data_IF_205277536172
#
_entry.id   IF_205277536172
#
_cell.length_a   1.000
_cell.length_b   1.000
_cell.length_c   1.000
_cell.angle_alpha   90.00
_cell.angle_beta   90.00
_cell.angle_gamma   90.00
#
_symmetry.space_group_name_H-M   'P 1'
#
loop_
_entity.id
_entity.type
_entity.pdbx_description
1 polymer ?
#
# COMPACT_ATOMS: atom_id res chain seq x y z
N UNK A 1 -12.31 2.85 27.16
CA UNK A 1 -11.78 1.65 27.45
C UNK A 1 -10.42 2.05 26.63
N UNK A 2 -9.65 1.25 27.71
CA UNK A 2 -7.45 1.85 27.56
C UNK A 2 -7.39 0.74 26.16
N UNK A 3 -6.35 1.68 25.67
CA UNK A 3 -5.54 0.90 24.21
C UNK A 3 -4.05 0.98 24.33
N UNK A 4 -3.45 0.15 23.72
CA UNK A 4 -2.06 0.58 22.99
C UNK A 4 -2.07 0.55 22.11
N UNK A 5 -1.09 1.41 21.39
CA UNK A 5 -0.57 1.41 19.75
C UNK A 5 0.99 0.94 19.80
N UNK A 6 1.35 -0.02 19.37
CA UNK A 6 2.52 -0.40 18.92
C UNK A 6 2.73 -0.43 17.33
N UNK A 7 4.46 -0.06 17.02
CA UNK A 7 4.67 0.59 15.85
C UNK A 7 3.80 1.58 15.31
N UNK A 8 3.36 2.20 16.14
CA UNK A 8 2.55 3.49 16.12
C UNK A 8 2.44 4.22 14.47
N UNK A 9 3.72 4.28 14.00
CA UNK A 9 4.09 5.65 12.72
C UNK A 9 3.39 6.79 13.51
N UNK A 10 2.37 7.00 12.36
CA UNK A 10 1.92 8.34 12.52
C UNK A 10 0.94 8.50 13.11
N UNK A 11 0.39 7.71 13.82
CA UNK A 11 -0.85 7.42 14.72
C UNK A 11 -2.07 6.86 14.00
N UNK A 12 -2.00 6.16 12.89
CA UNK A 12 -3.19 5.78 12.09
C UNK A 12 -4.26 4.77 12.59
N UNK A 13 -4.07 4.00 14.22
CA UNK A 13 -4.27 3.45 14.51
C UNK A 13 -5.34 4.39 15.67
N UNK A 14 -4.66 5.10 15.82
CA UNK A 14 -5.07 6.47 17.30
C UNK A 14 -6.28 7.39 16.33
N UNK A 15 -5.63 7.57 15.30
CA UNK A 15 -7.02 8.51 14.61
C UNK A 15 -8.52 7.43 14.67
N UNK A 16 -8.17 6.52 14.17
CA UNK A 16 -9.16 5.73 13.88
C UNK A 16 -10.07 5.32 15.21
N UNK A 17 -9.38 4.84 16.83
CA UNK A 17 -10.18 4.77 18.01
C UNK A 17 -10.24 6.36 18.30
N UNK A 18 -10.12 7.64 18.37
CA UNK A 18 -10.31 8.90 18.50
C UNK A 18 -11.97 8.90 18.11
N UNK A 19 -12.44 8.13 16.74
CA UNK A 19 -13.50 8.05 16.55
C UNK A 19 -14.75 7.54 17.10
N UNK A 20 -14.04 6.89 18.41
CA UNK A 20 -14.96 6.05 19.74
C UNK A 20 -15.30 6.67 20.57
N UNK A 21 -16.10 7.29 21.16
CA UNK A 21 -16.13 7.84 22.49
C UNK A 21 -15.77 6.56 23.73
N UNK A 22 -14.74 7.06 24.75
CA UNK A 22 -14.59 6.89 26.07
C UNK A 22 -13.28 5.88 25.59
N UNK A 23 -12.73 5.84 24.45
CA UNK A 23 -11.39 5.01 24.18
C UNK A 23 -9.89 6.05 24.51
N UNK A 24 -9.55 5.75 25.07
CA UNK A 24 -8.14 6.25 25.81
C UNK A 24 -6.84 5.74 25.65
N UNK A 25 -5.87 6.74 24.78
CA UNK A 25 -4.17 5.69 24.31
C UNK A 25 -3.49 5.96 25.34
N UNK A 26 -3.26 4.62 26.29
CA UNK A 26 -2.29 5.05 27.79
C UNK A 26 -0.68 4.50 27.64
N UNK A 27 -0.43 4.13 25.71
CA UNK A 27 0.84 3.78 25.79
C UNK A 27 1.03 3.69 24.43
N UNK A 28 1.68 3.83 23.56
CA UNK A 28 2.36 3.69 22.20
C UNK A 28 3.56 4.10 21.90
N UNK A 29 4.27 3.09 21.24
CA UNK A 29 6.07 2.75 21.13
C UNK A 29 6.19 3.05 19.36
N UNK A 30 7.24 3.74 18.80
CA UNK A 30 7.35 4.04 17.55
C UNK A 30 8.81 4.39 17.81
N UNK A 31 9.83 3.29 16.67
CA UNK A 31 11.26 3.48 17.06
C UNK A 31 11.84 4.57 15.84
N UNK A 32 10.76 5.43 15.05
CA UNK A 32 11.50 5.99 13.79
C UNK A 32 11.11 7.71 14.01
N UNK A 33 12.11 7.99 14.59
CA UNK A 33 12.28 9.79 15.05
C UNK A 33 11.26 10.45 14.49
N UNK A 34 10.76 10.46 13.40
CA UNK A 34 10.20 11.23 12.43
C UNK A 34 8.98 11.03 12.69
N UNK A 35 8.61 9.71 12.68
CA UNK A 35 7.58 9.38 12.57
C UNK A 35 6.73 9.53 14.26
N UNK A 36 7.51 9.71 14.94
CA UNK A 36 7.37 9.71 16.29
C UNK A 36 7.16 11.01 16.76
N UNK A 37 7.82 12.40 15.97
CA UNK A 37 7.81 13.37 16.05
C UNK A 37 6.39 14.02 15.60
N UNK A 38 5.72 13.52 14.83
CA UNK A 38 4.72 13.94 13.64
C UNK A 38 3.48 12.98 14.54
N UNK A 39 3.67 12.15 15.42
CA UNK A 39 2.68 11.46 16.10
C UNK A 39 2.42 12.23 17.03
N UNK A 40 3.29 12.65 18.30
CA UNK A 40 3.60 13.75 19.64
C UNK A 40 2.77 15.21 18.90
N UNK A 41 2.99 15.73 17.50
CA UNK A 41 2.50 16.66 17.45
C UNK A 41 1.03 16.57 17.48
N UNK A 42 0.08 15.24 16.73
CA UNK A 42 -1.09 15.32 16.60
C UNK A 42 -1.41 14.62 18.21
N UNK A 43 -1.43 13.94 18.60
CA UNK A 43 -1.28 13.52 19.97
C UNK A 43 -0.52 13.20 21.51
N UNK A 44 0.16 15.12 21.65
CA UNK A 44 0.56 15.17 22.38
C UNK A 44 0.49 14.75 24.42
N UNK A 45 -0.76 14.08 24.38
CA UNK A 45 -1.17 13.92 25.68
C UNK A 45 -1.33 12.30 26.19
N UNK A 46 -0.59 11.68 24.95
CA UNK A 46 0.29 10.42 24.63
C UNK A 46 1.01 9.82 25.01
N UNK A 47 1.51 8.98 25.87
CA UNK A 47 3.05 8.31 26.59
C UNK A 47 3.33 7.67 25.23
N UNK A 48 4.05 8.52 24.69
CA UNK A 48 4.85 7.51 23.34
C UNK A 48 6.25 7.10 23.48
N UNK A 49 6.52 5.74 23.22
CA UNK A 49 7.85 5.43 23.66
C UNK A 49 9.24 5.29 22.75
N UNK A 50 10.04 4.70 22.97
CA UNK A 50 10.91 4.07 21.45
C UNK A 50 10.53 3.29 21.53
N UNK A 51 11.77 2.19 21.25
CA UNK A 51 12.06 0.99 20.34
C UNK A 51 10.78 0.14 21.78
N UNK A 52 10.45 -0.81 21.19
CA UNK A 52 9.66 -1.69 21.78
C UNK A 52 10.40 -2.80 22.12
N UNK A 53 11.31 -3.41 21.78
CA UNK A 53 12.22 -4.39 21.88
C UNK A 53 12.73 -4.00 23.54
N UNK A 54 13.11 -2.70 23.99
CA UNK A 54 13.94 -2.57 24.96
C UNK A 54 13.32 -3.40 25.91
N UNK A 55 13.65 -3.77 27.20
CA UNK A 55 13.15 -4.22 28.10
C UNK A 55 12.30 -2.97 29.15
N UNK A 56 12.99 -1.74 29.45
CA UNK A 56 12.26 -0.24 29.83
C UNK A 56 11.42 -0.03 29.00
N UNK A 57 10.93 -0.11 28.09
CA UNK A 57 9.95 0.43 26.81
C UNK A 57 9.06 -0.68 26.96
N UNK A 58 8.99 -1.60 27.62
CA UNK A 58 8.38 -3.01 27.89
C UNK A 58 7.54 -2.95 28.97
N UNK A 59 8.54 -2.56 29.79
CA UNK A 59 7.99 -2.27 31.61
C UNK A 59 7.44 -1.22 31.76
N UNK A 60 6.85 -0.08 31.14
CA UNK A 60 6.63 0.88 31.09
C UNK A 60 5.25 0.65 30.36
N UNK A 61 4.51 -0.09 30.08
CA UNK A 61 3.52 -0.60 29.67
C UNK A 61 2.73 -0.61 30.53
N UNK A 62 1.01 0.04 30.45
CA UNK A 62 0.07 -0.07 31.92
C UNK A 62 0.00 -1.68 32.47
N UNK A 63 -0.52 -2.05 33.53
CA UNK A 63 -0.76 -3.57 34.05
C UNK A 63 -2.14 -3.94 33.07
N UNK A 64 -3.34 -2.83 33.10
CA UNK A 64 -4.02 -3.13 32.48
C UNK A 64 -4.55 -2.15 31.22
N UNK A 65 -5.10 -2.84 30.38
CA UNK A 65 -5.86 -1.89 29.22
C UNK A 65 -6.23 -2.98 28.54
N UNK A 66 -7.40 -2.59 27.20
CA UNK A 66 -8.59 -3.37 26.50
C UNK A 66 -8.17 -3.93 25.52
N UNK A 67 -7.09 -3.03 24.70
CA UNK A 67 -6.99 -3.47 22.97
C UNK A 67 -5.41 -2.85 22.84
N UNK A 68 -5.04 -4.30 22.47
CA UNK A 68 -3.71 -3.99 21.73
C UNK A 68 -3.90 -3.76 20.33
N UNK A 69 -3.43 -2.33 19.69
CA UNK A 69 -2.68 -2.65 18.08
C UNK A 69 -1.35 -2.33 17.94
N UNK A 70 -1.67 -3.16 16.70
CA UNK A 70 -0.12 -3.27 16.17
C UNK A 70 0.11 -3.14 14.16
N UNK A 71 0.52 -2.05 14.22
CA UNK A 71 1.05 -2.07 12.42
C UNK A 71 2.41 -2.85 12.23
N UNK A 72 3.04 -3.92 13.08
CA UNK A 72 4.47 -4.86 12.64
C UNK A 72 5.05 -5.08 11.41
N UNK A 73 6.27 -4.60 11.26
CA UNK A 73 7.05 -4.75 9.75
C UNK A 73 6.87 -6.25 9.59
N UNK A 74 6.18 -6.90 8.19
CA UNK A 74 6.75 -7.70 7.55
C UNK A 74 8.17 -7.86 7.39
N UNK A 75 8.63 -9.04 8.76
CA UNK A 75 10.57 -9.27 8.53
C UNK A 75 10.19 -11.00 8.31
N UNK A 76 10.90 -11.17 7.88
CA UNK A 76 11.44 -12.97 7.23
C UNK A 76 11.03 -13.87 8.67
N UNK A 77 10.62 -14.34 9.18
CA UNK A 77 10.85 -15.78 10.12
C UNK A 77 12.02 -15.88 9.29
N UNK A 78 13.39 -15.99 10.11
CA UNK A 78 15.07 -16.31 9.82
C UNK A 78 14.86 -17.92 8.82
N UNK A 79 15.40 -18.49 8.32
CA UNK A 79 15.21 -19.67 7.57
C UNK A 79 16.04 -20.73 8.71
N UNK A 80 17.08 -19.66 9.66
CA UNK A 80 18.10 -20.54 10.24
C UNK A 80 17.23 -21.11 11.36
N UNK A 81 16.90 -22.34 11.43
CA UNK A 81 16.34 -23.24 12.96
C UNK A 81 16.23 -24.49 12.41
N UNK A 82 17.32 -25.58 12.02
CA UNK A 82 16.39 -26.67 12.18
C UNK A 82 15.48 -26.93 13.90
N UNK A 83 14.78 -27.32 13.19
CA UNK A 83 13.66 -28.00 14.33
C UNK A 83 14.13 -28.36 16.33
N UNK A 84 14.40 -27.33 16.65
CA UNK A 84 14.89 -27.33 17.67
C UNK A 84 14.19 -26.30 18.53
N UNK A 85 12.49 -26.58 19.00
CA UNK A 85 12.69 -25.58 20.06
C UNK A 85 12.81 -24.03 20.02
N UNK A 86 11.74 -23.09 20.73
CA UNK A 86 11.26 -21.66 21.27
C UNK A 86 12.64 -21.20 21.21
N UNK A 87 13.39 -21.57 21.31
CA UNK A 87 14.57 -20.76 21.32
C UNK A 87 15.41 -19.83 19.84
N UNK A 88 15.47 -20.49 19.21
CA UNK A 88 15.94 -19.88 18.17
C UNK A 88 14.98 -18.58 17.08
N UNK A 89 13.72 -18.56 17.49
CA UNK A 89 12.75 -17.67 16.84
C UNK A 89 12.56 -16.18 17.45
N UNK A 90 13.50 -16.06 18.56
CA UNK A 90 13.42 -14.55 19.29
C UNK A 90 14.25 -13.53 18.53
N UNK A 91 13.74 -12.96 18.00
CA UNK A 91 14.21 -12.18 17.25
C UNK A 91 13.51 -11.24 16.03
N UNK A 92 11.93 -11.80 15.66
CA UNK A 92 11.11 -11.15 15.42
C UNK A 92 10.03 -9.92 16.19
N UNK A 93 9.88 -8.96 15.64
CA UNK A 93 8.73 -7.96 16.83
C UNK A 93 7.37 -8.42 16.55
N UNK A 94 7.19 -9.75 16.09
CA UNK A 94 5.37 -10.50 16.40
C UNK A 94 5.74 -11.04 17.46
N UNK A 95 6.92 -11.78 17.95
CA UNK A 95 7.18 -12.39 19.42
C UNK A 95 6.87 -11.39 20.70
N UNK A 96 7.98 -10.28 20.15
CA UNK A 96 7.63 -8.95 21.34
C UNK A 96 5.99 -8.75 21.64
N UNK A 97 5.08 -8.65 20.53
CA UNK A 97 4.05 -8.51 20.80
C UNK A 97 3.40 -9.69 21.57
N UNK A 98 4.17 -11.03 20.99
CA UNK A 98 3.29 -12.27 22.03
C UNK A 98 3.51 -12.27 23.10
N UNK A 99 4.69 -11.96 23.56
CA UNK A 99 5.18 -11.59 24.77
C UNK A 99 3.95 -11.10 25.80
N UNK A 100 4.00 -9.16 24.67
CA UNK A 100 3.35 -8.82 25.54
C UNK A 100 1.74 -8.96 25.58
N UNK A 101 1.15 -9.59 24.74
CA UNK A 101 -0.55 -10.74 25.42
C UNK A 101 0.07 -11.22 26.07
N UNK A 102 0.74 -12.35 26.25
CA UNK A 102 0.92 -13.12 27.30
C UNK A 102 0.97 -12.74 28.64
N UNK A 103 1.63 -11.60 28.65
CA UNK A 103 1.86 -10.99 30.08
C UNK A 103 0.46 -9.82 30.42
N UNK A 104 -0.32 -9.43 29.58
CA UNK A 104 -1.21 -8.49 29.67
C UNK A 104 -2.57 -9.02 29.54
N UNK A 105 -2.69 -9.98 28.55
CA UNK A 105 -4.40 -10.48 28.08
C UNK A 105 -5.27 -9.52 28.01
N UNK A 106 -4.93 -8.57 27.34
CA UNK A 106 -5.94 -7.55 27.01
C UNK A 106 -7.35 -8.74 26.04
N UNK A 107 -8.33 -7.79 26.60
CA UNK A 107 -9.67 -8.41 25.99
C UNK A 107 -9.77 -8.53 24.40
N UNK A 108 -9.19 -7.26 23.98
CA UNK A 108 -9.26 -7.73 22.05
C UNK A 108 -7.20 -6.94 21.37
N UNK A 109 -8.02 -7.68 20.52
CA UNK A 109 -6.26 -7.49 19.73
C UNK A 109 -6.54 -7.22 18.41
N UNK A 110 -5.75 -6.16 17.78
CA UNK A 110 -5.59 -5.66 16.40
C UNK A 110 -4.53 -5.52 15.81
N UNK A 111 -4.59 -6.19 14.67
CA UNK A 111 -2.82 -6.64 14.49
C UNK A 111 -3.07 -6.31 12.56
N UNK A 112 -1.97 -5.69 12.17
CA UNK A 112 -2.14 -5.37 10.88
C UNK A 112 -1.19 -5.49 10.04
N UNK A 113 -1.13 -5.96 8.88
CA UNK A 113 0.41 -6.09 8.04
C UNK A 113 -0.25 -6.24 6.36
N UNK A 114 1.18 -6.30 5.82
CA UNK A 114 0.63 -6.64 3.80
C UNK A 114 0.41 -7.49 4.09
N UNK A 115 -0.66 -7.47 2.97
CA UNK A 115 -1.72 -8.82 1.97
C UNK A 115 -0.89 -10.08 1.85
N UNK A 116 0.56 -9.84 1.49
CA UNK A 116 1.18 -10.89 0.42
C UNK A 116 1.63 -11.79 2.22
N UNK A 117 1.86 -11.31 3.47
CA UNK A 117 1.60 -12.16 4.39
C UNK A 117 1.21 -13.66 4.53
N UNK A 118 -0.05 -13.14 4.07
CA UNK A 118 -0.92 -14.69 3.60
C UNK A 118 -0.56 -15.72 2.91
N UNK A 119 0.22 -15.56 2.31
CA UNK A 119 1.21 -16.07 1.22
C UNK A 119 2.40 -15.91 1.68
N UNK A 120 3.19 -15.76 2.17
CA UNK A 120 4.47 -15.57 2.83
C UNK A 120 5.17 -17.15 2.91
N UNK A 121 5.85 -17.48 2.28
CA UNK A 121 6.84 -19.08 2.62
C UNK A 121 5.81 -19.94 2.44
N UNK A 122 4.83 -19.93 1.38
CA UNK A 122 3.60 -20.94 0.94
C UNK A 122 2.59 -20.50 1.90
N UNK A 123 2.50 -20.03 2.72
CA UNK A 123 1.31 -19.37 3.47
C UNK A 123 1.66 -19.93 5.29
N UNK A 124 3.01 -20.61 5.20
CA UNK A 124 3.14 -20.69 6.71
C UNK A 124 3.56 -19.68 7.44
N UNK A 125 4.08 -18.49 7.41
CA UNK A 125 4.55 -17.33 8.39
C UNK A 125 2.90 -17.21 8.67
N UNK A 126 1.96 -16.76 8.10
CA UNK A 126 0.46 -16.70 8.91
C UNK A 126 0.10 -17.59 9.33
N UNK A 127 0.25 -18.78 8.74
CA UNK A 127 -0.77 -19.99 9.94
C UNK A 127 0.75 -20.22 11.34
N UNK A 128 1.84 -19.93 11.13
CA UNK A 128 2.04 -19.44 12.52
C UNK A 128 1.47 -18.59 13.50
N UNK A 129 1.69 -17.25 12.84
CA UNK A 129 1.09 -15.97 13.87
C UNK A 129 -0.24 -16.51 13.91
N UNK A 130 -1.15 -17.03 13.64
CA UNK A 130 -2.30 -17.00 13.83
C UNK A 130 -2.54 -18.88 15.16
N UNK A 131 -1.81 -19.80 14.93
CA UNK A 131 -1.06 -20.69 15.87
C UNK A 131 -1.21 -20.26 17.26
N UNK A 132 -0.07 -19.50 17.16
CA UNK A 132 0.63 -18.85 18.21
C UNK A 132 -0.52 -17.77 19.00
N UNK A 133 -1.35 -17.15 18.20
CA UNK A 133 -2.51 -16.78 19.12
C UNK A 133 -3.68 -17.05 19.63
N UNK A 134 -4.03 -18.33 18.73
CA UNK A 134 -4.80 -18.96 19.04
C UNK A 134 -4.15 -20.00 20.16
N UNK A 135 -3.00 -20.25 20.86
CA UNK A 135 -2.50 -21.48 21.88
C UNK A 135 -2.48 -20.03 23.15
N UNK A 136 -2.18 -18.79 23.26
CA UNK A 136 -2.42 -18.38 24.30
C UNK A 136 -3.93 -17.82 24.12
N UNK A 137 -5.01 -18.07 23.62
CA UNK A 137 -6.50 -18.22 23.90
C UNK A 137 -7.21 -17.19 23.28
N UNK A 138 -6.65 -16.64 22.28
CA UNK A 138 -7.21 -15.80 21.28
C UNK A 138 -8.05 -16.60 20.31
N UNK A 139 -9.40 -15.92 19.88
CA UNK A 139 -9.95 -16.37 18.73
C UNK A 139 -9.93 -15.19 17.84
N UNK A 140 -9.99 -15.95 16.85
CA UNK A 140 -9.41 -14.80 15.34
C UNK A 140 -10.31 -15.53 14.18
N UNK A 141 -10.52 -15.10 13.22
CA UNK A 141 -11.43 -15.55 11.91
C UNK A 141 -10.66 -16.61 11.71
N UNK A 142 -11.40 -17.71 10.93
CA UNK A 142 -10.71 -18.61 10.27
C UNK A 142 -10.13 -18.50 8.96
N UNK A 143 -10.72 -17.48 8.40
CA UNK A 143 -10.22 -16.66 6.98
C UNK A 143 -9.60 -15.56 7.08
N UNK A 144 -8.44 -15.39 6.72
CA UNK A 144 -7.65 -14.16 6.57
C UNK A 144 -8.58 -13.33 6.49
N UNK A 145 -8.67 -12.21 6.80
CA UNK A 145 -9.44 -10.69 6.68
C UNK A 145 -8.06 -10.23 6.04
N UNK A 146 -8.31 -9.83 4.90
CA UNK A 146 -7.99 -8.70 3.73
C UNK A 146 -9.06 -7.60 3.46
N UNK A 147 -8.79 -6.45 3.94
CA UNK A 147 -9.40 -5.68 3.16
C UNK A 147 -8.63 -4.32 2.51
N UNK A 148 -9.32 -3.73 1.43
CA UNK A 148 -8.95 -2.89 1.01
C UNK A 148 -10.20 -1.77 0.84
N UNK A 149 -9.31 -0.39 1.28
CA UNK A 149 -10.19 0.89 1.18
C UNK A 149 -11.69 0.55 0.20
N UNK A 150 -10.82 0.20 -0.92
CA UNK A 150 -12.12 0.18 -2.07
C UNK A 150 -13.02 -0.30 -1.99
N UNK A 151 -12.60 -1.66 -0.77
CA UNK A 151 -14.03 -2.28 -0.55
C UNK A 151 -15.26 -1.66 0.35
N UNK A 152 -14.89 -0.71 0.71
CA UNK A 152 -15.42 0.46 1.49
C UNK A 152 -15.99 1.78 0.83
N UNK A 153 -16.05 1.55 -0.45
CA UNK A 153 -16.26 2.82 -1.09
C UNK A 153 -15.25 4.04 -1.15
N UNK A 154 -14.29 3.74 -0.97
CA UNK A 154 -13.24 4.37 -0.80
C UNK A 154 -12.12 4.32 -1.88
N UNK A 155 -11.74 5.34 -3.11
CA UNK A 155 -11.23 4.94 -4.55
C UNK A 155 -9.79 4.60 -4.47
N UNK A 156 -9.14 3.49 -3.38
CA UNK A 156 -8.12 3.67 -3.12
C UNK A 156 -7.89 2.15 -2.99
N UNK A 157 -6.84 1.49 -3.63
CA UNK A 157 -6.21 -0.08 -3.73
C UNK A 157 -5.09 -0.48 -2.56
N UNK A 158 -5.47 -0.76 -1.73
CA UNK A 158 -4.30 -0.89 -0.59
C UNK A 158 -4.61 -1.93 0.25
N UNK A 159 -4.66 -3.58 -0.35
CA UNK A 159 -4.54 -4.57 0.62
C UNK A 159 -4.01 -4.70 1.44
N UNK A 160 -4.66 -5.16 2.87
CA UNK A 160 -4.21 -5.37 4.15
C UNK A 160 -4.12 -6.34 4.42
N UNK A 161 -3.29 -7.32 5.18
CA UNK A 161 -4.25 -8.45 5.95
C UNK A 161 -4.15 -7.38 7.60
N UNK A 162 -5.69 -7.85 8.05
CA UNK A 162 -5.82 -7.59 9.45
C UNK A 162 -5.87 -9.08 10.46
N UNK A 163 -5.65 -8.66 11.83
CA UNK A 163 -5.74 -9.94 12.04
C UNK A 163 -6.98 -10.08 13.60
N UNK A 164 -8.15 -9.56 13.55
CA UNK A 164 -8.56 -9.17 14.68
C UNK A 164 -8.94 -10.28 15.95
N UNK A 165 -8.62 -10.09 16.84
CA UNK A 165 -8.85 -11.26 18.11
C UNK A 165 -9.69 -11.06 19.28
N UNK A 166 -9.97 -11.73 20.17
CA UNK A 166 -10.73 -11.75 21.10
C UNK A 166 -10.64 -12.55 22.23
N UNK A 167 -10.01 -12.49 23.51
CA UNK A 167 -9.21 -13.39 24.54
C UNK A 167 -10.71 -14.05 24.87
N UNK A 168 -10.48 -15.66 24.77
CA UNK A 168 -11.26 -16.40 25.71
C UNK A 168 -12.70 -15.96 25.47
N UNK A 169 -13.13 -15.98 24.18
CA UNK A 169 -14.55 -15.76 23.01
C UNK A 169 -14.98 -17.29 23.20
N UNK A 170 -16.41 -16.81 23.39
CA UNK A 170 -17.10 -18.12 22.76
C UNK A 170 -17.41 -18.43 21.68
N UNK A 171 -17.83 -17.14 20.58
CA UNK A 171 -18.08 -17.06 19.20
C UNK A 171 -17.18 -16.86 18.76
N UNK A 172 -17.33 -17.49 17.05
CA UNK A 172 -16.82 -17.34 15.64
C UNK A 172 -16.70 -15.71 15.57
N UNK A 173 -15.38 -15.19 15.40
CA UNK A 173 -15.19 -13.63 14.94
C UNK A 173 -15.12 -13.73 13.32
N UNK A 174 -16.61 -12.78 13.23
CA UNK A 174 -16.85 -12.93 11.60
C UNK A 174 -16.70 -11.53 11.36
N UNK A 175 -15.62 -11.30 9.94
CA UNK A 175 -15.84 -9.82 9.72
C UNK A 175 -16.34 -9.96 8.27
N UNK A 176 -17.57 -9.42 8.38
CA UNK A 176 -18.36 -8.99 6.98
C UNK A 176 -17.70 -7.94 6.28
N UNK A 177 -17.24 -8.24 4.55
CA UNK A 177 -16.93 -7.52 4.11
C UNK A 177 -17.79 -7.22 2.50
N UNK A 178 -18.47 -6.55 2.43
CA UNK A 178 -19.21 -5.72 1.08
C UNK A 178 -18.55 -5.42 0.56
N UNK A 179 -17.62 -6.35 -0.45
CA UNK A 179 -16.86 -5.96 -1.52
C UNK A 179 -17.49 -5.08 -2.42
N UNK A 180 -16.88 -3.86 -3.41
CA UNK A 180 -17.17 -2.90 -3.61
C UNK A 180 -16.89 -2.78 -5.11
N UNK A 181 -17.08 -2.84 -6.38
CA UNK A 181 -16.55 -2.96 -7.55
C UNK A 181 -15.27 -1.77 -8.00
N UNK A 182 -14.29 -1.95 -7.77
CA UNK A 182 -13.47 -0.84 -7.85
C UNK A 182 -13.86 -0.06 -9.30
N UNK A 183 -14.27 -0.87 -10.02
CA UNK A 183 -14.23 -0.37 -11.75
C UNK A 183 -15.37 0.71 -11.41
N UNK A 184 -16.83 0.60 -10.52
CA UNK A 184 -17.53 1.36 -10.42
C UNK A 184 -17.30 2.54 -9.48
N UNK A 185 -15.89 2.96 -9.01
CA UNK A 185 -15.42 4.16 -8.15
C UNK A 185 -15.03 4.99 -9.02
N UNK A 186 -14.95 6.33 -8.95
CA UNK A 186 -14.40 7.63 -9.54
C UNK A 186 -13.81 8.13 -8.51
N UNK A 187 -12.21 7.65 -8.48
CA UNK A 187 -11.46 9.08 -7.42
C UNK A 187 -11.33 10.49 -7.65
N UNK A 188 -11.51 10.80 -9.01
CA UNK A 188 -10.99 11.96 -9.13
C UNK A 188 -12.37 13.12 -8.95
N UNK A 189 -13.62 12.60 -8.54
CA UNK A 189 -14.58 12.96 -8.39
C UNK A 189 -14.97 12.78 -6.51
N UNK A 190 -14.64 11.53 -6.20
CA UNK A 190 -14.24 11.29 -4.47
C UNK A 190 -13.38 12.49 -3.55
N UNK A 191 -12.47 12.91 -4.32
CA UNK A 191 -11.62 13.34 -3.76
C UNK A 191 -11.26 14.99 -4.32
N UNK A 192 -12.26 15.39 -5.25
CA UNK A 192 -12.44 16.73 -5.48
C UNK A 192 -10.79 17.17 -5.51
N UNK A 193 -9.71 16.46 -6.46
CA UNK A 193 -8.49 17.33 -7.09
C UNK A 193 -8.85 18.57 -7.76
N UNK A 194 -7.92 19.72 -7.01
CA UNK A 194 -7.72 20.92 -8.34
C UNK A 194 -6.16 20.79 -8.86
N UNK A 195 -6.24 21.62 -9.71
CA UNK A 195 -5.17 22.52 -10.49
C UNK A 195 -3.93 22.79 -8.91
N UNK A 196 -2.76 22.64 -9.41
CA UNK A 196 -1.67 23.19 -8.68
C UNK A 196 -0.27 23.10 -9.46
N UNK A 197 0.15 24.08 -9.95
CA UNK A 197 1.38 24.60 -10.77
C UNK A 197 2.19 23.64 -10.27
N UNK A 198 2.28 24.01 -8.37
CA UNK A 198 3.94 24.01 -8.08
C UNK A 198 4.37 22.53 -8.31
N UNK A 199 3.14 21.32 -8.20
CA UNK A 199 3.58 20.00 -8.14
C UNK A 199 3.48 19.90 -9.91
N UNK A 200 3.45 20.12 -10.52
CA UNK A 200 3.59 19.53 -11.98
C UNK A 200 4.92 18.89 -12.05
N UNK A 201 4.07 17.90 -13.41
CA UNK A 201 5.42 17.25 -14.07
C UNK A 201 6.44 17.95 -14.65
N UNK A 202 7.86 17.55 -14.76
CA UNK A 202 9.10 18.28 -15.70
C UNK A 202 8.24 18.38 -16.73
N UNK A 203 8.92 19.17 -18.26
CA UNK A 203 8.71 19.31 -19.13
C UNK A 203 9.38 18.02 -19.90
N UNK A 204 10.11 17.43 -19.40
CA UNK A 204 11.03 16.33 -19.49
C UNK A 204 10.18 15.09 -19.63
N UNK A 205 9.10 14.87 -18.63
CA UNK A 205 8.26 14.20 -18.29
C UNK A 205 6.83 14.68 -19.03
N UNK A 206 6.60 15.56 -19.60
CA UNK A 206 5.74 16.30 -20.41
C UNK A 206 5.97 15.27 -21.61
N UNK A 207 7.38 15.69 -22.74
CA UNK A 207 7.32 15.60 -23.85
C UNK A 207 7.60 14.13 -23.55
N UNK A 208 8.09 12.90 -23.16
CA UNK A 208 8.09 11.44 -22.85
C UNK A 208 6.36 11.03 -23.10
N UNK A 209 5.12 11.98 -21.97
CA UNK A 209 3.92 11.17 -22.39
C UNK A 209 3.67 11.73 -23.36
N UNK A 210 3.33 12.95 -24.20
CA UNK A 210 3.36 13.50 -25.02
C UNK A 210 3.23 12.64 -26.36
N UNK A 211 4.80 12.04 -26.32
CA UNK A 211 5.27 10.78 -27.13
C UNK A 211 4.33 9.71 -27.30
N UNK A 212 4.10 8.74 -26.04
CA UNK A 212 3.40 7.98 -25.99
C UNK A 212 2.13 7.89 -25.73
N UNK A 213 1.13 9.31 -25.57
CA UNK A 213 -0.12 9.48 -26.35
C UNK A 213 -0.22 9.44 -27.28
N UNK A 214 1.04 10.35 -28.40
CA UNK A 214 0.68 10.08 -29.80
C UNK A 214 0.42 8.53 -30.34
N UNK A 215 1.57 7.63 -29.35
CA UNK A 215 1.37 6.09 -29.86
C UNK A 215 0.14 5.64 -29.88
N UNK A 216 -0.40 5.87 -28.83
CA UNK A 216 -1.84 5.20 -28.48
C UNK A 216 -2.97 5.58 -29.21
N UNK A 217 -3.10 6.97 -29.81
CA UNK A 217 -3.73 7.24 -30.41
C UNK A 217 -3.93 6.74 -31.83
N UNK A 218 -2.54 6.66 -32.55
CA UNK A 218 -2.13 5.79 -33.74
C UNK A 218 -2.21 4.79 -33.94
N UNK A 219 -2.12 3.94 -32.57
CA UNK A 219 -2.07 2.35 -33.11
C UNK A 219 -3.28 1.87 -33.08
N UNK A 220 -3.99 0.78 -34.36
CA UNK A 220 -5.04 0.52 -34.52
C UNK A 220 -5.60 -0.53 -34.06
N UNK A 221 -4.76 -0.90 -32.02
CA UNK A 221 -5.00 -1.86 -31.07
C UNK A 221 -6.42 -1.42 -30.64
N UNK A 222 -7.28 -1.73 -30.50
CA UNK A 222 -8.85 -1.53 -29.13
C UNK A 222 -8.08 -1.81 -28.04
N UNK A 223 -7.07 -2.97 -27.63
CA UNK A 223 -6.52 -2.30 -26.13
C UNK A 223 -4.80 -2.98 -25.99
N UNK A 224 -4.34 -2.22 -25.66
CA UNK A 224 -2.97 -2.90 -25.26
C UNK A 224 -3.01 -3.52 -23.91
N UNK A 225 -2.77 -5.13 -24.21
CA UNK A 225 -3.13 -5.90 -23.02
C UNK A 225 -1.87 -6.24 -22.57
N UNK A 226 -0.70 -5.34 -23.35
CA UNK A 226 0.80 -6.44 -22.49
C UNK A 226 1.55 -4.83 -22.56
N UNK A 227 2.57 -4.84 -21.87
CA UNK A 227 3.60 -3.74 -22.16
C UNK A 227 4.37 -3.48 -23.25
N UNK A 228 4.18 -1.78 -23.86
CA UNK A 228 4.63 -2.21 -25.32
C UNK A 228 6.04 -2.15 -24.70
N UNK A 229 7.25 -2.30 -25.33
CA UNK A 229 8.67 -1.82 -25.30
C UNK A 229 8.80 -1.34 -26.54
N UNK A 230 9.67 0.14 -26.74
CA UNK A 230 10.31 0.47 -28.17
C UNK A 230 11.15 0.11 -28.49
N UNK A 231 11.96 -0.71 -27.76
CA UNK A 231 13.03 -1.06 -28.47
C UNK A 231 13.34 -2.66 -29.40
N UNK A 232 11.83 -3.38 -29.06
CA UNK A 232 11.23 -4.58 -29.54
C UNK A 232 10.01 -4.18 -31.10
N UNK A 233 9.99 -2.81 -30.57
CA UNK A 233 8.94 -1.99 -32.15
C UNK A 233 9.74 -2.23 -33.41
N UNK A 234 9.84 -4.03 -34.04
CA UNK A 234 10.81 -3.74 -34.89
C UNK A 234 10.84 -4.86 -35.69
N UNK A 235 11.16 -5.34 -36.98
CA UNK A 235 11.10 -6.67 -37.45
C UNK A 235 12.45 -7.17 -37.19
N UNK A 236 13.49 -6.88 -36.59
CA UNK A 236 14.63 -7.41 -36.46
C UNK A 236 14.71 -8.24 -35.89
N UNK A 237 15.74 -9.65 -35.71
CA UNK A 237 15.69 -10.73 -34.69
C UNK A 237 15.75 -10.86 -33.35
N UNK A 238 15.73 -11.24 -32.52
CA UNK A 238 16.08 -11.13 -31.12
C UNK A 238 17.00 -12.57 -30.53
N UNK A 239 17.66 -12.39 -29.69
CA UNK A 239 18.07 -13.85 -29.08
C UNK A 239 17.43 -13.93 -28.17
N UNK A 240 16.51 -15.26 -27.93
CA UNK A 240 15.90 -15.37 -26.63
C UNK A 240 16.61 -15.57 -25.29
N UNK A 241 15.67 -15.05 -24.28
CA UNK A 241 16.32 -14.55 -23.09
C UNK A 241 16.10 -15.86 -22.38
N UNK A 242 16.84 -15.97 -21.21
CA UNK A 242 16.27 -17.14 -20.08
C UNK A 242 14.79 -17.05 -19.11
N UNK A 243 14.53 -16.04 -19.76
CA UNK A 243 13.07 -15.51 -19.16
C UNK A 243 12.07 -15.52 -20.45
N UNK A 244 11.08 -17.12 -20.07
CA UNK A 244 9.73 -17.52 -21.25
C UNK A 244 8.81 -16.05 -20.97
N UNK A 245 8.26 -15.62 -20.14
CA UNK A 245 7.46 -14.28 -19.95
C UNK A 245 8.05 -13.26 -20.49
N UNK A 246 9.52 -12.82 -20.48
CA UNK A 246 9.97 -11.79 -21.54
C UNK A 246 9.80 -11.78 -22.96
N UNK A 247 10.47 -12.91 -23.63
CA UNK A 247 10.36 -14.15 -24.89
C UNK A 247 8.87 -13.75 -24.91
N UNK A 248 8.27 -13.77 -24.62
CA UNK A 248 6.45 -14.01 -24.67
C UNK A 248 5.89 -12.13 -25.08
N UNK A 249 6.63 -11.36 -24.29
CA UNK A 249 6.70 -9.91 -24.42
C UNK A 249 6.77 -9.03 -25.66
N UNK A 250 8.13 -9.95 -25.92
CA UNK A 250 8.77 -9.60 -27.58
C UNK A 250 8.32 -9.97 -28.25
N UNK A 251 7.55 -11.02 -28.52
CA UNK A 251 7.09 -11.21 -29.28
C UNK A 251 5.45 -10.84 -29.70
N UNK A 252 5.50 -10.33 -28.60
CA UNK A 252 3.88 -9.34 -28.94
C UNK A 252 4.51 -7.92 -29.20
N UNK A 253 5.00 -7.73 -29.26
CA UNK A 253 5.75 -6.06 -29.55
C UNK A 253 6.10 -6.38 -30.98
N UNK A 254 6.59 -7.38 -31.55
CA UNK A 254 6.85 -7.16 -32.93
C UNK A 254 5.54 -7.63 -33.81
N UNK A 255 5.35 -8.50 -32.99
CA UNK A 255 3.62 -8.95 -34.00
C UNK A 255 2.56 -7.42 -33.93
N UNK A 256 3.01 -6.48 -32.65
CA UNK A 256 2.30 -4.99 -32.67
C UNK A 256 2.89 -4.25 -33.80
N UNK A 257 4.19 -4.35 -33.61
CA UNK A 257 4.71 -3.52 -35.21
C UNK A 257 4.41 -3.87 -36.21
N UNK A 258 4.35 -5.18 -36.65
CA UNK A 258 4.26 -5.63 -38.30
C UNK A 258 2.85 -5.37 -38.11
N UNK A 259 1.57 -5.25 -37.48
CA UNK A 259 0.38 -5.00 -37.97
C UNK A 259 0.46 -3.73 -37.91
N UNK A 260 1.50 -2.80 -37.32
CA UNK A 260 1.31 -1.75 -37.39
C UNK A 260 2.49 -0.77 -38.37
N UNK A 261 3.20 -1.34 -38.83
CA UNK A 261 4.80 -0.51 -39.45
C UNK A 261 4.92 0.48 -39.72
N UNK A 262 3.47 0.99 -40.68
CA UNK A 262 3.58 2.14 -41.39
C UNK A 262 3.25 2.93 -40.39
N UNK A 263 2.27 3.34 -39.28
CA UNK A 263 2.57 4.27 -38.48
C UNK A 263 3.68 4.62 -37.46
N UNK A 264 4.29 3.07 -36.54
CA UNK A 264 5.54 3.01 -36.19
C UNK A 264 6.62 3.30 -37.18
N UNK A 265 6.60 3.18 -37.84
CA UNK A 265 7.81 3.84 -38.94
C UNK A 265 8.15 5.19 -38.49
N UNK A 266 6.76 5.96 -38.74
CA UNK A 266 6.38 7.47 -39.01
C UNK A 266 6.72 8.00 -37.82
N UNK A 267 5.72 7.09 -36.45
CA UNK A 267 5.99 7.63 -35.57
C UNK A 267 7.61 7.37 -34.56
N UNK A 268 8.19 6.44 -35.03
CA UNK A 268 10.00 6.53 -34.39
C UNK A 268 10.42 7.56 -35.31
N UNK A 269 10.41 8.26 -36.81
CA UNK A 269 10.81 8.88 -37.52
C UNK A 269 10.65 10.58 -36.05
N UNK A 270 9.35 10.82 -36.08
CA UNK A 270 8.74 11.73 -35.43
C UNK A 270 9.61 12.11 -34.20
N UNK A 271 9.15 10.86 -33.47
CA UNK A 271 10.18 10.66 -32.01
C UNK A 271 11.42 10.16 -32.01
N UNK A 272 12.37 10.59 -32.46
CA UNK A 272 13.76 9.81 -32.47
C UNK A 272 14.32 10.70 -31.11
N UNK A 273 14.51 10.92 -30.79
CA UNK A 273 14.36 11.14 -29.69
C UNK A 273 14.14 10.61 -28.40
N UNK A 274 13.45 9.42 -27.89
CA UNK A 274 12.45 8.77 -27.26
C UNK A 274 13.96 7.77 -26.88
N UNK A 275 14.91 7.60 -27.89
CA UNK A 275 16.37 6.35 -27.87
C UNK A 275 17.05 7.32 -26.11
N UNK A 276 17.20 8.60 -26.27
CA UNK A 276 17.77 9.03 -25.68
C UNK A 276 17.41 9.21 -23.77
N UNK A 277 16.13 8.75 -24.22
CA UNK A 277 15.53 8.52 -22.59
C UNK A 277 15.94 7.24 -22.41
N UNK A 278 15.65 7.04 -20.74
CA UNK A 278 16.03 5.96 -20.23
C UNK A 278 15.14 5.03 -20.31
N UNK A 279 16.32 3.58 -20.42
CA UNK A 279 15.23 2.52 -20.35
C UNK A 279 13.54 2.33 -19.91
N UNK A 280 13.38 2.72 -18.94
CA UNK A 280 12.33 2.98 -17.67
C UNK A 280 11.03 3.49 -18.83
N UNK A 281 11.28 4.98 -19.36
CA UNK A 281 10.42 6.01 -20.10
C UNK A 281 10.24 5.15 -21.49
N UNK A 282 11.14 3.99 -22.28
CA UNK A 282 11.00 3.80 -23.44
C UNK A 282 10.18 2.05 -23.37
N UNK A 283 9.61 2.25 -22.34
CA UNK A 283 8.56 0.82 -21.80
C UNK A 283 7.32 1.53 -21.13
N UNK A 284 5.76 1.39 -22.18
CA UNK A 284 4.75 1.49 -21.86
C UNK A 284 3.76 0.94 -21.62
N UNK A 285 3.08 0.65 -20.07
CA UNK A 285 2.02 0.28 -20.28
C UNK A 285 0.57 0.47 -19.59
N UNK A 286 0.18 0.05 -20.62
CA UNK A 286 -1.72 0.54 -20.89
C UNK A 286 -2.73 -0.26 -20.26
N UNK A 287 -3.45 0.53 -18.97
CA UNK A 287 -4.65 0.25 -17.89
C UNK A 287 -5.37 0.76 -17.57
N UNK A 288 -6.10 1.61 -18.85
CA UNK A 288 -6.71 2.50 -18.67
C UNK A 288 -8.51 2.11 -19.65
N UNK A 289 -7.73 0.76 -20.41
CA UNK A 289 -9.17 0.20 -21.17
C UNK A 289 -9.63 0.75 -22.47
N UNK A 290 -10.17 0.50 -23.09
CA UNK A 290 -10.75 0.99 -24.76
C UNK A 290 -11.62 2.24 -24.60
N UNK A 291 -11.93 3.07 -23.62
CA UNK A 291 -13.17 3.86 -23.42
C UNK A 291 -12.41 5.31 -22.95
N UNK A 292 -10.55 4.92 -22.31
CA UNK A 292 -10.29 6.37 -22.75
C UNK A 292 -9.29 6.32 -23.64
N UNK A 293 -8.86 7.65 -24.23
CA UNK A 293 -8.77 8.05 -25.62
C UNK A 293 -7.01 8.72 -25.54
N UNK A 294 -6.99 8.89 -24.31
CA UNK A 294 -5.32 9.84 -23.79
C UNK A 294 -5.18 9.50 -22.49
N UNK A 295 -3.55 9.03 -22.78
CA UNK A 295 -3.03 8.98 -21.50
C UNK A 295 -3.30 9.87 -19.73
N UNK A 296 -3.62 10.75 -20.78
CA UNK A 296 -3.54 12.01 -19.64
C UNK A 296 -5.60 12.14 -18.96
N UNK A 297 -5.78 10.90 -19.40
CA UNK A 297 -7.23 10.60 -18.42
C UNK A 297 -7.10 10.13 -17.47
N UNK A 298 -6.09 9.26 -17.66
CA UNK A 298 -5.45 8.23 -16.35
C UNK A 298 -4.93 8.98 -15.29
N UNK A 299 -4.35 7.55 -14.38
CA UNK A 299 -3.40 7.86 -13.20
C UNK A 299 -2.32 6.83 -13.61
N UNK A 300 -1.16 8.38 -14.32
CA UNK A 300 0.42 7.80 -14.86
C UNK A 300 1.01 7.63 -13.59
N UNK A 301 2.03 6.04 -13.53
CA UNK A 301 3.15 6.24 -12.82
C UNK A 301 4.63 5.80 -13.99
N UNK A 302 5.25 6.39 -13.32
CA UNK A 302 7.17 6.78 -13.85
C UNK A 302 7.08 5.62 -12.75
N UNK A 303 7.91 4.12 -13.21
CA UNK A 303 8.58 3.35 -12.65
C UNK A 303 9.45 2.63 -13.22
N UNK A 304 10.35 1.77 -12.44
CA UNK A 304 11.74 1.07 -12.92
C UNK A 304 11.80 0.57 -13.86
N UNK A 305 10.36 -0.21 -13.96
CA UNK A 305 9.73 -1.22 -15.16
C UNK A 305 9.21 -0.75 -15.89
N UNK A 306 8.70 0.79 -16.20
CA UNK A 306 8.11 1.72 -17.59
C UNK A 306 6.91 2.27 -16.76
N UNK A 307 6.42 2.99 -17.70
CA UNK A 307 5.20 4.06 -17.20
C UNK A 307 4.07 2.96 -17.63
N UNK A 308 3.81 3.24 -16.59
CA UNK A 308 1.88 2.81 -16.62
C UNK A 308 0.76 3.97 -16.49
N UNK A 309 -0.05 3.52 -17.21
CA UNK A 309 -1.58 4.69 -17.49
C UNK A 309 -2.56 3.39 -16.84
N UNK A 310 -2.93 3.86 -15.87
CA UNK A 310 -4.59 3.25 -15.28
C UNK A 310 -5.66 3.99 -15.16
N UNK A 311 -6.89 3.17 -15.18
CA UNK A 311 -8.37 3.82 -15.06
C UNK A 311 -8.13 4.75 -13.76
N UNK A 312 -8.70 5.95 -13.65
CA UNK A 312 -8.52 7.23 -12.79
C UNK A 312 -9.80 6.78 -12.02
N UNK A 313 -9.94 5.58 -11.68
CA UNK A 313 -10.96 4.90 -10.85
C UNK A 313 -10.91 4.70 -9.11
N UNK A 314 -9.68 3.83 -9.38
CA UNK A 314 -8.85 3.92 -8.11
C UNK A 314 -7.24 4.39 -7.63
N UNK A 315 -7.04 5.17 -6.76
CA UNK A 315 -5.34 5.35 -6.46
C UNK A 315 -4.90 4.08 -6.46
N UNK A 316 -3.87 4.03 -6.79
CA UNK A 316 -2.98 2.61 -6.47
C UNK A 316 -1.97 3.08 -5.41
N UNK A 317 -2.34 1.58 -4.18
CA UNK A 317 -1.02 1.60 -3.45
C UNK A 317 0.09 2.82 -3.18
N UNK A 318 -0.20 3.63 -2.15
CA UNK A 318 0.99 4.64 -1.68
C UNK A 318 1.77 3.74 -0.99
N UNK A 319 3.41 3.28 -1.81
CA UNK A 319 4.66 2.79 -1.28
C UNK A 319 5.78 4.21 -0.88
N UNK A 320 5.99 3.56 0.39
CA UNK A 320 7.10 4.25 1.19
C UNK A 320 7.99 4.75 0.37
N UNK A 321 7.95 4.61 -1.18
CA UNK A 321 9.08 5.05 -2.07
C UNK A 321 8.75 6.08 -2.74
N UNK A 322 9.26 7.42 -2.94
CA UNK A 322 8.93 8.77 -3.95
C UNK A 322 8.31 8.25 -5.24
N UNK A 323 7.20 7.48 -5.53
CA UNK A 323 6.95 7.48 -6.59
C UNK A 323 5.40 8.01 -6.95
N UNK A 324 5.10 9.16 -6.86
CA UNK A 324 3.89 9.69 -6.59
C UNK A 324 3.33 9.38 -7.93
N UNK A 325 1.97 8.79 -7.74
CA UNK A 325 1.43 9.33 -8.79
C UNK A 325 0.73 10.40 -9.58
N UNK A 326 0.51 10.42 -10.96
CA UNK A 326 0.64 11.68 -11.47
C UNK A 326 -1.04 11.51 -11.73
N UNK A 327 -1.90 13.23 -11.73
CA UNK A 327 -3.21 12.68 -12.03
C UNK A 327 -3.01 13.23 -13.33
N UNK A 328 -3.43 12.57 -14.41
CA UNK A 328 -3.27 13.21 -15.69
C UNK A 328 -3.77 14.41 -16.28
N UNK A 329 -4.98 13.96 -15.68
CA UNK A 329 -5.71 15.49 -15.98
C UNK A 329 -5.43 16.85 -15.86
N UNK A 330 -4.43 17.02 -14.63
CA UNK A 330 -3.72 17.80 -13.90
C UNK A 330 -2.78 18.13 -14.29
N UNK A 331 -1.83 16.65 -14.89
CA UNK A 331 -0.70 16.48 -15.22
C UNK A 331 0.36 17.34 -13.93
N UNK A 332 0.02 16.64 -13.13
CA UNK A 332 0.91 17.36 -11.69
C UNK A 332 0.65 15.99 -10.79
N UNK A 333 1.48 16.21 -9.55
CA UNK A 333 1.30 14.73 -8.53
C UNK A 333 0.68 14.85 -7.47
N UNK A 334 0.26 14.41 -6.59
CA UNK A 334 -0.70 14.37 -5.56
C UNK A 334 0.58 15.25 -4.79
N UNK A 335 0.08 16.13 -3.55
CA UNK A 335 0.27 16.49 -2.66
C UNK A 335 0.08 15.50 -1.13
N UNK A 336 1.28 15.66 -0.17
CA UNK A 336 0.92 14.89 1.27
C UNK A 336 -0.39 15.07 1.70
N UNK A 337 -0.83 15.83 1.60
CA UNK A 337 -2.34 16.45 2.52
C UNK A 337 -3.38 15.44 1.49
N UNK A 338 -3.21 15.91 0.11
CA UNK A 338 -3.99 14.77 -1.06
C UNK A 338 -3.92 13.33 -0.43
N UNK A 339 -2.87 12.93 -0.34
CA UNK A 339 -1.99 11.32 -0.13
C UNK A 339 -2.56 11.21 1.28
N UNK A 340 -2.87 12.05 2.36
CA UNK A 340 -3.34 11.90 3.97
C UNK A 340 -4.81 11.63 3.76
N UNK A 341 -5.37 12.56 2.56
CA UNK A 341 -6.78 12.06 2.68
C UNK A 341 -7.09 10.73 1.63
N UNK A 342 -6.59 10.03 1.21
CA UNK A 342 -6.36 8.70 0.16
C UNK A 342 -6.51 7.96 1.68
N UNK A 343 -5.88 8.13 3.05
CA UNK A 343 -5.23 7.30 3.54
C UNK A 343 -6.45 7.50 4.82
N UNK A 344 -7.27 8.29 4.72
CA UNK A 344 -8.46 8.81 5.33
C UNK A 344 -8.16 9.32 6.87
N UNK A 345 -7.04 9.68 6.65
CA UNK A 345 -6.47 10.76 7.55
C UNK A 345 -7.57 11.95 7.88
N UNK A 346 -7.73 12.64 9.34
CA UNK A 346 -8.28 13.84 9.49
C UNK A 346 -7.71 15.24 8.32
N UNK A 347 -8.46 15.67 7.98
CA UNK A 347 -8.01 16.95 7.62
C UNK A 347 -7.00 17.88 8.11
N UNK A 348 -7.76 18.49 9.15
CA UNK A 348 -6.39 19.15 10.44
C UNK A 348 -5.05 18.11 10.56
N UNK A 349 -4.94 16.84 10.13
CA UNK A 349 -3.95 16.38 11.05
C UNK A 349 -2.44 16.64 10.06
N UNK A 350 -1.68 16.72 11.34
CA UNK A 350 -0.22 17.90 10.85
C UNK A 350 0.60 16.37 10.24
N UNK A 351 1.31 16.81 9.69
CA UNK A 351 2.14 15.84 8.47
C UNK A 351 3.63 16.38 8.63
N UNK A 352 4.64 15.62 8.40
CA UNK A 352 5.71 15.83 8.59
C UNK A 352 6.28 17.22 7.69
N UNK A 353 6.69 18.13 7.26
CA UNK A 353 7.35 19.10 7.08
C UNK A 353 8.23 18.68 5.32
N UNK A 354 9.12 17.95 5.43
CA UNK A 354 9.39 17.52 4.67
C UNK A 354 8.48 16.38 3.57
N UNK A 355 8.19 16.65 2.16
CA UNK A 355 7.40 15.98 1.95
C UNK A 355 7.41 14.29 1.41
N UNK A 356 8.66 14.30 1.08
CA UNK A 356 9.43 12.75 1.04
C UNK A 356 8.92 12.28 2.67
N UNK A 357 9.35 12.58 3.36
CA UNK A 357 9.50 11.61 4.88
C UNK A 357 7.85 11.28 4.79
N UNK A 358 7.16 12.53 4.89
CA UNK A 358 5.72 12.57 4.72
C UNK A 358 4.81 11.57 3.64
N UNK A 359 5.31 11.25 2.67
CA UNK A 359 4.76 10.61 1.61
C UNK A 359 5.35 8.95 2.26
N UNK A 360 6.25 8.70 2.88
CA UNK A 360 7.30 7.40 3.54
C UNK A 360 5.76 7.05 4.60
N UNK A 361 5.97 8.03 5.62
CA UNK A 361 5.12 7.69 6.78
C UNK A 361 3.25 7.53 6.70
N UNK A 362 2.99 7.99 5.20
CA UNK A 362 1.43 7.64 4.87
C UNK A 362 1.68 6.50 3.88
N UNK A 363 2.79 5.85 3.26
CA UNK A 363 3.15 4.77 2.34
C UNK A 363 3.15 3.43 3.75
N UNK A 364 3.42 3.85 4.87
CA UNK A 364 3.51 2.91 6.03
C UNK A 364 2.42 2.37 7.07
N UNK A 365 1.63 4.12 6.97
CA UNK A 365 0.52 3.63 7.79
C UNK A 365 -0.73 3.04 7.43
N UNK A 366 -1.40 2.83 8.00
CA UNK A 366 -2.74 1.92 7.83
C UNK A 366 -3.96 2.90 7.19
N UNK A 367 -5.06 2.66 6.61
CA UNK A 367 -6.11 3.38 6.44
C UNK A 367 -6.84 3.57 7.48
N UNK A 368 -7.52 4.55 7.79
CA UNK A 368 -7.85 4.94 9.44
C UNK A 368 -9.42 4.37 9.37
N UNK A 369 -10.29 4.81 7.65
CA UNK A 369 -11.65 4.11 7.94
C UNK A 369 -11.47 2.77 8.05
N UNK A 370 -10.44 2.27 7.03
CA UNK A 370 -10.35 0.29 7.62
C UNK A 370 -10.06 -0.28 9.17
N UNK A 371 -9.62 0.67 9.44
CA UNK A 371 -9.21 0.30 11.12
C UNK A 371 -10.48 0.48 11.45
N UNK A 372 -11.31 1.79 11.29
CA UNK A 372 -12.55 2.29 12.22
C UNK A 372 -13.61 0.69 11.99
N UNK A 373 -13.33 0.42 10.66
CA UNK A 373 -14.57 -0.63 10.40
C UNK A 373 -14.20 -2.04 10.86
N UNK A 374 -13.20 -2.34 10.81
CA UNK A 374 -13.18 -3.54 12.02
C UNK A 374 -13.18 -3.06 13.32
N UNK A 375 -12.93 -1.88 13.58
CA UNK A 375 -13.11 -2.17 14.65
C UNK A 375 -14.34 -2.65 15.49
N UNK A 376 -15.52 -1.84 14.70
CA UNK A 376 -16.68 -1.51 15.02
C UNK A 376 -17.38 -2.97 14.84
N UNK A 377 -16.92 -3.85 14.08
CA UNK A 377 -16.99 -5.31 13.83
C UNK A 377 -16.40 -5.80 15.22
N UNK A 378 -15.18 -5.97 15.32
CA UNK A 378 -14.81 -6.69 16.46
C UNK A 378 -15.37 -6.09 17.90
N UNK A 379 -15.82 -4.95 18.41
CA UNK A 379 -15.98 -4.03 19.60
C UNK A 379 -17.60 -4.54 20.25
N UNK A 380 -17.78 -5.48 19.16
CA UNK A 380 -19.65 -6.35 19.09
C UNK A 380 -19.05 -7.62 20.33
N UNK A 381 -17.70 -8.11 20.57
CA UNK A 381 -17.80 -9.61 21.02
C UNK A 381 -17.17 -8.97 22.34
#
# INVERSE_FOLDING_TARGET
MKYIDLFAGIGGFHCALDKFEGFECVFASEINEDAASVYFENFPDCNLHGDIQLKETKDSIPQEFDLLCAGFPCQPFSKSGNLKGFEDTRGTLFFDILEILEKHRPKYILLENVSNLVSHDGGNTYKRITESLKEIGYIIPENPCIISPHNLGIPVLRPRVYIPGVLNCSSEIEIKINAQEKDKLDALSHFNFKENHDLEITDYQKCVLDIWDDFYKGIKEETLGFPVWYDYLNDGNYTPTKYAWKDNFIKKNKFLYINNKEFIDEWKIRNIDLKKYPESYRKFEWQCGADCNSIYEGFIQFRPSGIRVKRPTVFSTQVAINQGQVIGKFKRRLTSNESKLLQSFPKDFKMHADERIAFKQLGNSVNVDVVEYILKALLVY
#
